data_IF_256875581056
#
_entry.id   IF_256875581056
#
_cell.length_a   1.000
_cell.length_b   1.000
_cell.length_c   1.000
_cell.angle_alpha   90.00
_cell.angle_beta   90.00
_cell.angle_gamma   90.00
#
_symmetry.space_group_name_H-M   'P 1'
#
loop_
_entity.id
_entity.type
_entity.pdbx_description
1 polymer ?
#
# COMPACT_ATOMS: atom_id res chain seq x y z
N UNK A 1 -5.13 5.37 -14.98
CA UNK A 1 -4.25 5.71 -14.34
C UNK A 1 -3.34 3.70 -14.26
N UNK A 2 -2.25 4.03 -14.49
CA UNK A 2 -1.12 2.72 -14.27
C UNK A 2 -0.65 2.45 -12.96
N UNK A 3 -1.58 2.70 -11.92
CA UNK A 3 -1.14 2.09 -10.72
C UNK A 3 -1.08 0.66 -10.65
N UNK A 4 -1.54 -0.56 -9.40
CA UNK A 4 -1.62 -1.63 -9.62
C UNK A 4 -2.71 -2.15 -9.66
N UNK A 5 -4.15 -1.75 -9.70
CA UNK A 5 -4.97 -2.05 -10.32
C UNK A 5 -5.15 -1.28 -12.63
N UNK A 6 -4.91 -0.58 -12.58
CA UNK A 6 -4.53 0.00 -13.94
C UNK A 6 -3.63 -1.35 -14.77
N UNK A 7 -2.51 -1.22 -13.99
CA UNK A 7 -2.00 -2.27 -15.02
C UNK A 7 -2.44 -3.55 -14.40
N UNK A 8 -3.02 -3.97 -13.93
CA UNK A 8 -3.72 -5.38 -14.27
C UNK A 8 -4.90 -5.49 -14.75
N UNK A 9 -5.33 -4.46 -14.76
CA UNK A 9 -7.05 -4.41 -16.08
C UNK A 9 -6.04 -4.40 -17.18
N UNK A 10 -5.25 -3.43 -17.61
CA UNK A 10 -4.37 -3.67 -18.94
C UNK A 10 -3.80 -4.85 -19.22
N UNK A 11 -3.35 -5.71 -18.37
CA UNK A 11 -2.13 -6.35 -18.65
C UNK A 11 -3.20 -7.53 -18.89
N UNK A 12 -4.47 -8.05 -17.48
CA UNK A 12 -5.46 -8.81 -17.92
C UNK A 12 -5.86 -8.81 -19.42
N UNK A 13 -6.44 -7.84 -19.75
CA UNK A 13 -6.68 -7.28 -21.42
C UNK A 13 -5.81 -7.95 -22.48
N UNK A 14 -4.75 -7.19 -22.56
CA UNK A 14 -3.78 -7.55 -23.35
C UNK A 14 -3.21 -8.47 -23.69
N UNK A 15 -2.80 -9.05 -22.50
CA UNK A 15 -2.41 -10.45 -22.64
C UNK A 15 -3.47 -11.87 -23.33
N UNK A 16 -4.40 -11.20 -23.33
CA UNK A 16 -5.59 -11.57 -24.02
C UNK A 16 -5.93 -11.74 -25.68
N UNK A 17 -5.56 -10.89 -25.93
CA UNK A 17 -5.28 -10.08 -27.24
C UNK A 17 -6.61 -8.78 -27.35
N UNK A 18 -6.85 -7.91 -26.42
CA UNK A 18 -7.51 -7.17 -26.49
C UNK A 18 -6.97 -5.92 -26.23
N UNK A 19 -7.08 -5.20 -27.42
CA UNK A 19 -6.65 -3.34 -27.80
C UNK A 19 -6.75 -2.93 -26.90
N UNK A 20 -5.61 -2.21 -25.70
CA UNK A 20 -5.79 -1.47 -24.59
C UNK A 20 -5.16 0.09 -24.63
N UNK A 21 -5.85 0.69 -24.45
CA UNK A 21 -5.24 2.33 -24.15
C UNK A 21 -4.96 2.33 -22.78
N UNK A 22 -3.75 2.25 -22.27
CA UNK A 22 -3.43 2.68 -20.83
C UNK A 22 -2.91 4.12 -20.40
N UNK A 23 -4.07 5.26 -19.91
CA UNK A 23 -4.02 6.25 -19.74
C UNK A 23 -3.02 6.56 -18.93
N UNK A 24 -2.25 7.06 -18.34
CA UNK A 24 -1.75 7.90 -17.38
C UNK A 24 -0.68 9.06 -17.19
N UNK A 25 -0.88 10.29 -16.15
CA UNK A 25 -0.39 11.12 -16.15
C UNK A 25 1.49 11.05 -16.58
N UNK A 26 1.93 10.01 -15.34
CA UNK A 26 3.28 10.21 -15.90
C UNK A 26 4.22 9.72 -17.29
N UNK A 27 5.09 10.17 -17.14
CA UNK A 27 6.03 11.07 -16.50
C UNK A 27 6.13 12.42 -16.26
N UNK A 28 4.60 13.05 -17.13
CA UNK A 28 4.61 14.00 -17.39
C UNK A 28 4.03 15.04 -16.34
N UNK A 29 3.42 14.42 -15.16
CA UNK A 29 2.97 14.82 -13.59
C UNK A 29 3.19 13.78 -12.85
N UNK A 30 3.20 14.31 -11.74
CA UNK A 30 2.81 13.62 -10.65
C UNK A 30 2.11 13.72 -9.11
N UNK A 31 1.29 12.55 -8.73
CA UNK A 31 0.94 12.99 -7.48
C UNK A 31 1.95 13.20 -6.92
N UNK A 32 1.53 13.80 -5.12
CA UNK A 32 2.32 13.71 -4.59
C UNK A 32 2.92 13.13 -3.11
N UNK A 33 2.28 11.95 -3.83
CA UNK A 33 3.05 10.68 -3.32
C UNK A 33 3.70 9.77 -3.90
N UNK A 34 3.61 10.01 -5.46
CA UNK A 34 4.65 9.10 -6.32
C UNK A 34 5.68 9.86 -6.56
N UNK A 35 7.09 9.46 -6.89
CA UNK A 35 8.35 9.64 -7.63
C UNK A 35 9.05 9.25 -8.61
N UNK A 36 8.46 8.15 -8.92
CA UNK A 36 9.00 7.01 -9.72
C UNK A 36 8.34 7.38 -11.40
N UNK A 37 8.42 7.53 -11.97
CA UNK A 37 7.92 7.50 -13.84
C UNK A 37 7.69 6.27 -14.12
N UNK A 38 8.16 4.66 -13.33
CA UNK A 38 7.54 3.38 -13.13
C UNK A 38 5.96 3.31 -13.42
N UNK A 39 5.28 2.44 -13.58
CA UNK A 39 3.93 1.73 -12.94
C UNK A 39 3.92 1.09 -12.02
N UNK A 40 2.44 0.81 -11.55
CA UNK A 40 2.60 0.26 -10.04
C UNK A 40 3.05 0.44 -9.15
N UNK A 41 4.18 2.06 -8.97
CA UNK A 41 4.55 1.82 -7.80
C UNK A 41 3.90 1.98 -6.31
N UNK A 42 4.48 1.08 -5.57
CA UNK A 42 4.18 1.06 -4.20
C UNK A 42 4.68 2.28 -3.11
N UNK A 43 4.11 3.52 -2.52
CA UNK A 43 3.85 4.29 -2.49
C UNK A 43 4.31 4.71 -0.80
N UNK A 44 3.52 3.78 0.28
CA UNK A 44 3.55 3.73 1.02
C UNK A 44 4.25 2.64 2.12
N UNK A 45 4.36 1.54 1.63
CA UNK A 45 5.31 0.13 2.22
C UNK A 45 5.73 -0.51 1.30
N UNK A 46 6.39 -1.05 1.02
CA UNK A 46 6.97 -2.36 0.30
C UNK A 46 6.61 -3.41 0.68
N UNK A 47 5.73 -3.86 1.93
CA UNK A 47 4.96 -5.17 2.31
C UNK A 47 3.58 -5.23 1.75
N UNK A 48 3.45 -6.35 1.13
CA UNK A 48 2.26 -6.75 0.41
C UNK A 48 1.41 -7.90 1.20
N UNK A 49 1.82 -7.73 2.86
CA UNK A 49 1.02 -8.13 4.09
C UNK A 49 1.76 -9.81 3.77
N UNK A 50 0.80 -10.71 4.47
CA UNK A 50 1.68 -12.29 4.79
C UNK A 50 1.17 -13.13 3.93
N UNK A 51 2.13 -14.05 3.46
CA UNK A 51 2.21 -14.67 2.14
C UNK A 51 1.88 -16.19 2.77
N UNK A 52 1.00 -16.39 3.99
CA UNK A 52 1.10 -17.69 4.53
C UNK A 52 -0.83 -17.92 3.83
N UNK A 53 -0.86 -18.48 2.83
CA UNK A 53 -1.86 -19.39 2.18
C UNK A 53 -3.32 -19.74 2.35
N UNK A 54 -2.58 -20.71 3.97
CA UNK A 54 -3.33 -21.29 4.85
C UNK A 54 -3.89 -21.16 5.95
N UNK A 55 -2.81 -19.87 6.68
CA UNK A 55 -3.31 -19.18 8.23
C UNK A 55 -3.80 -17.83 7.68
N UNK A 56 -3.85 -17.33 6.62
CA UNK A 56 -4.34 -16.15 6.27
C UNK A 56 -5.10 -15.44 5.15
N UNK A 57 -6.23 -15.10 4.86
CA UNK A 57 -6.94 -14.04 3.94
C UNK A 57 -5.79 -13.20 2.90
N UNK A 58 -4.95 -12.78 3.70
CA UNK A 58 -3.95 -12.04 2.65
C UNK A 58 -3.14 -13.23 1.50
N UNK A 59 -2.51 -14.11 2.40
CA UNK A 59 -2.14 -15.18 1.61
C UNK A 59 -2.60 -15.71 0.69
N UNK A 60 -3.69 -15.84 0.58
CA UNK A 60 -4.93 -16.78 0.14
C UNK A 60 -5.33 -15.96 -1.41
N UNK A 61 -5.68 -14.44 -1.08
CA UNK A 61 -5.74 -14.21 -2.01
C UNK A 61 -4.88 -13.77 -2.92
N UNK A 62 -3.62 -13.51 -2.64
CA UNK A 62 -2.47 -13.93 -3.10
C UNK A 62 -2.38 -14.99 -4.07
N UNK A 63 -2.48 -16.34 -3.79
CA UNK A 63 -2.16 -17.42 -4.26
C UNK A 63 -3.40 -17.59 -5.54
N UNK A 64 -4.83 -17.11 -5.42
CA UNK A 64 -5.59 -16.65 -6.06
C UNK A 64 -5.62 -16.06 -7.44
N UNK A 65 -4.85 -15.02 -7.11
CA UNK A 65 -4.71 -13.96 -7.97
C UNK A 65 -3.58 -14.42 -8.83
N UNK A 66 -2.43 -15.44 -8.44
CA UNK A 66 -1.13 -16.19 -9.00
C UNK A 66 -2.05 -17.08 -10.17
N UNK A 67 -2.65 -17.69 -9.80
CA UNK A 67 -3.76 -19.22 -10.69
C UNK A 67 -4.63 -17.98 -11.75
N UNK A 68 -4.81 -16.65 -11.13
CA UNK A 68 -5.59 -16.34 -12.95
C UNK A 68 -4.16 -15.56 -13.52
N UNK A 69 -3.16 -15.36 -12.86
CA UNK A 69 -2.00 -14.99 -13.91
C UNK A 69 -2.05 -13.45 -13.95
N UNK A 70 -2.04 -13.05 -12.67
CA UNK A 70 -2.04 -11.46 -11.88
C UNK A 70 -0.36 -10.99 -12.30
N UNK A 71 0.12 -9.89 -13.02
CA UNK A 71 1.16 -9.22 -13.01
C UNK A 71 1.65 -8.74 -11.66
N UNK A 72 1.03 -8.24 -11.03
CA UNK A 72 1.64 -8.37 -9.60
C UNK A 72 2.47 -8.91 -9.04
N UNK A 73 1.57 -9.88 -8.91
CA UNK A 73 1.97 -11.32 -8.49
C UNK A 73 3.29 -11.72 -9.26
N UNK A 74 3.56 -11.83 -10.35
CA UNK A 74 4.66 -12.09 -11.17
C UNK A 74 5.98 -11.27 -10.66
N UNK A 75 5.46 -9.90 -10.42
CA UNK A 75 6.11 -8.70 -10.41
C UNK A 75 7.06 -8.97 -8.58
N UNK A 76 5.53 -9.44 -7.96
CA UNK A 76 6.45 -9.46 -6.51
C UNK A 76 7.64 -10.71 -6.56
N UNK A 77 7.10 -11.90 -7.53
CA UNK A 77 8.06 -12.92 -6.80
C UNK A 77 9.77 -12.48 -7.64
N UNK A 78 9.68 -11.90 -8.83
CA UNK A 78 11.21 -11.41 -9.20
C UNK A 78 12.05 -9.93 -8.34
N UNK A 79 10.96 -9.88 -7.38
CA UNK A 79 11.72 -8.25 -6.64
C UNK A 79 11.07 -8.34 -5.48
N UNK A 80 11.30 -10.02 -4.98
CA UNK A 80 10.96 -10.39 -3.41
C UNK A 80 11.99 -10.03 -2.29
N UNK A 81 12.23 -9.60 -1.39
CA UNK A 81 13.34 -9.25 0.11
C UNK A 81 12.77 -10.25 0.74
N UNK A 82 13.53 -10.18 1.83
CA UNK A 82 13.60 -11.01 3.31
C UNK A 82 12.58 -10.50 3.87
N UNK A 83 11.41 -10.96 4.58
CA UNK A 83 10.57 -10.10 5.41
C UNK A 83 9.58 -10.99 6.29
N UNK A 84 10.46 -12.11 6.58
CA UNK A 84 9.78 -13.14 7.41
C UNK A 84 8.57 -13.83 6.76
N UNK A 85 7.56 -14.22 7.92
CA UNK A 85 6.04 -14.47 7.35
C UNK A 85 5.01 -13.49 6.30
N UNK A 86 6.21 -12.36 5.94
CA UNK A 86 5.40 -11.29 4.86
C UNK A 86 6.10 -11.40 3.49
N UNK A 87 5.06 -11.12 2.12
CA UNK A 87 5.55 -10.67 1.25
C UNK A 87 6.00 -9.31 1.37
N UNK A 88 7.45 -8.83 1.09
CA UNK A 88 8.23 -7.63 0.53
C UNK A 88 8.74 -7.66 -0.56
N UNK A 89 9.00 -6.52 -1.26
CA UNK A 89 9.23 -6.30 -2.38
C UNK A 89 10.33 -5.43 -2.30
N UNK A 90 11.42 -5.98 -3.10
CA UNK A 90 12.25 -4.06 -3.30
C UNK A 90 11.30 -3.68 -4.83
N UNK A 91 11.28 -2.10 -4.27
CA UNK A 91 10.14 -1.42 -5.16
C UNK A 91 10.17 -0.94 -6.46
N UNK A 92 11.32 -0.37 -6.66
CA UNK A 92 12.28 -0.12 -8.07
C UNK A 92 12.22 -1.40 -9.02
N UNK A 93 12.90 -2.44 -8.45
CA UNK A 93 12.50 -3.92 -9.23
C UNK A 93 10.84 -4.30 -9.41
N UNK A 94 10.15 -3.84 -8.44
CA UNK A 94 8.72 -4.48 -8.98
C UNK A 94 8.03 -3.50 -9.63
N UNK A 95 8.48 -2.31 -9.78
CA UNK A 95 7.83 -1.34 -10.72
C UNK A 95 8.10 -1.22 -12.20
N UNK A 96 9.63 -1.82 -11.80
CA UNK A 96 10.44 -1.81 -13.28
C UNK A 96 9.99 -2.91 -14.27
N UNK A 97 9.45 -4.24 -13.36
CA UNK A 97 8.97 -5.04 -13.84
C UNK A 97 7.47 -4.92 -14.55
N UNK A 98 6.61 -4.38 -14.08
CA UNK A 98 5.74 -3.90 -13.81
C UNK A 98 5.31 -3.03 -15.45
N UNK A 99 6.24 -1.63 -15.78
CA UNK A 99 6.52 -1.28 -16.96
C UNK A 99 6.73 -2.08 -17.82
N UNK A 100 7.90 -2.71 -18.00
CA UNK A 100 8.74 -3.25 -19.39
C UNK A 100 7.25 -4.41 -19.48
N UNK A 101 6.54 -5.40 -18.60
CA UNK A 101 5.51 -6.12 -19.33
C UNK A 101 4.55 -5.47 -19.67
N UNK A 102 4.30 -4.49 -19.40
CA UNK A 102 2.95 -3.69 -19.94
C UNK A 102 3.76 -2.79 -21.36
N UNK A 103 4.72 -2.12 -21.20
CA UNK A 103 5.27 -1.63 -22.80
C UNK A 103 6.12 -3.10 -23.79
N UNK A 104 5.94 -3.84 -23.38
CA UNK A 104 6.52 -5.18 -24.08
C UNK A 104 5.01 -6.13 -25.19
N UNK A 105 4.03 -5.42 -24.20
CA UNK A 105 2.91 -6.53 -24.29
C UNK A 105 2.13 -5.41 -26.04
N UNK A 106 1.98 -6.40 -27.01
CA UNK A 106 2.11 -5.33 -28.21
C UNK A 106 0.18 -4.80 -28.04
N UNK A 107 -0.84 -5.43 -27.73
CA UNK A 107 -2.01 -4.74 -27.28
C UNK A 107 -2.20 -3.98 -26.63
N UNK A 108 -1.23 -3.33 -26.00
CA UNK A 108 -1.32 -1.98 -24.84
C UNK A 108 -0.28 -1.08 -25.51
N UNK A 109 -1.02 0.76 -25.41
CA UNK A 109 -1.03 1.08 -25.93
C UNK A 109 -0.98 2.35 -24.85
N UNK A 110 0.37 3.14 -24.42
CA UNK A 110 0.70 3.71 -23.75
C UNK A 110 0.42 5.20 -23.82
N UNK A 111 -0.41 5.60 -23.16
CA UNK A 111 -1.08 7.07 -23.58
C UNK A 111 -0.45 8.40 -22.34
N UNK A 112 0.39 9.18 -22.50
CA UNK A 112 1.03 10.01 -20.91
C UNK A 112 0.07 11.28 -21.16
N UNK A 113 -0.94 11.22 -20.83
CA UNK A 113 -1.68 12.42 -20.29
C UNK A 113 -2.64 12.90 -18.86
N UNK A 114 -3.26 13.34 -18.36
CA UNK A 114 -3.98 13.87 -17.68
C UNK A 114 -5.14 13.45 -18.44
N UNK A 115 -5.91 12.69 -17.71
CA UNK A 115 -7.49 12.52 -18.35
C UNK A 115 -8.14 13.48 -16.96
N UNK A 116 -9.05 14.23 -17.67
CA UNK A 116 -9.80 15.49 -16.66
C UNK A 116 -11.93 15.30 -16.80
N UNK A 117 -12.08 13.96 -17.50
CA UNK A 117 -13.53 13.75 -17.68
C UNK A 117 -13.40 12.32 -17.51
N UNK A 118 -14.77 11.55 -17.42
CA UNK A 118 -14.49 10.28 -17.18
C UNK A 118 -15.48 9.64 -18.56
N UNK A 119 -14.54 9.02 -19.26
CA UNK A 119 -15.04 8.67 -19.96
C UNK A 119 -16.12 7.58 -20.37
N UNK A 120 -16.93 7.13 -21.10
CA UNK A 120 -18.06 6.53 -21.63
C UNK A 120 -17.88 5.04 -21.54
N UNK A 121 -16.60 4.44 -21.46
CA UNK A 121 -16.53 2.83 -21.35
C UNK A 121 -15.16 2.57 -20.88
N UNK A 122 -14.48 1.88 -20.23
CA UNK A 122 -13.71 1.46 -19.83
C UNK A 122 -13.33 1.52 -17.89
N UNK A 123 -12.04 1.24 -17.87
CA UNK A 123 -11.89 0.94 -15.92
C UNK A 123 -11.26 2.45 -15.72
N UNK A 124 -11.64 3.45 -14.69
CA UNK A 124 -10.76 4.18 -13.59
C UNK A 124 -10.49 3.47 -12.85
N UNK A 125 -8.98 3.95 -12.83
CA UNK A 125 -7.92 2.96 -12.21
C UNK A 125 -7.13 4.16 -11.23
N UNK A 126 -7.64 5.16 -10.75
CA UNK A 126 -6.67 6.56 -10.98
C UNK A 126 -6.12 6.64 -9.52
N UNK A 127 -6.64 5.58 -8.36
CA UNK A 127 -6.21 5.86 -7.34
C UNK A 127 -6.96 6.36 -6.39
N UNK A 128 -6.39 6.29 -4.60
CA UNK A 128 -6.88 7.56 -3.81
C UNK A 128 -6.54 8.94 -4.06
N UNK A 129 -5.48 9.41 -4.85
CA UNK A 129 -4.85 10.71 -4.96
C UNK A 129 -6.11 11.33 -6.09
N UNK A 130 -6.74 10.81 -6.79
CA UNK A 130 -7.72 10.71 -7.92
C UNK A 130 -7.82 12.92 -7.29
N UNK A 131 -7.50 13.46 -8.23
CA UNK A 131 -8.00 15.10 -8.06
C UNK A 131 -8.38 15.93 -9.21
N UNK A 132 -7.89 17.23 -8.79
CA UNK A 132 -8.34 18.21 -10.33
C UNK A 132 -9.74 18.13 -10.82
N UNK A 133 -9.56 18.31 -11.92
CA UNK A 133 -10.69 18.21 -12.96
C UNK A 133 -11.51 16.52 -13.10
N UNK A 134 -10.92 15.62 -12.63
CA UNK A 134 -11.50 14.29 -13.14
C UNK A 134 -12.16 13.92 -11.84
N UNK A 135 -11.37 14.32 -10.57
CA UNK A 135 -12.37 14.53 -9.29
C UNK A 135 -13.86 14.65 -9.68
N UNK A 136 -13.80 16.34 -9.98
CA UNK A 136 -15.00 17.32 -10.14
C UNK A 136 -15.90 16.51 -10.82
N UNK A 137 -15.48 16.11 -12.03
CA UNK A 137 -16.27 15.09 -13.13
C UNK A 137 -16.92 13.74 -12.64
N UNK A 138 -16.59 13.43 -11.49
CA UNK A 138 -16.79 11.91 -10.92
C UNK A 138 -17.86 12.28 -9.66
N UNK A 139 -17.85 13.67 -9.26
CA UNK A 139 -18.38 14.19 -8.28
C UNK A 139 -19.74 14.97 -8.66
N UNK A 140 -19.74 15.33 -9.73
CA UNK A 140 -21.00 15.86 -10.38
C UNK A 140 -21.78 14.75 -10.92
N UNK A 141 -21.31 13.58 -11.95
CA UNK A 141 -21.63 12.36 -12.42
C UNK A 141 -22.20 11.60 -11.58
N UNK A 142 -21.30 11.36 -10.28
CA UNK A 142 -21.68 10.12 -9.73
C UNK A 142 -22.43 10.52 -8.31
N UNK A 143 -22.50 11.91 -8.08
CA UNK A 143 -22.68 12.28 -6.48
C UNK A 143 -21.69 12.37 -5.65
N UNK A 144 -21.80 12.14 -4.06
CA UNK A 144 -20.91 12.36 -3.62
C UNK A 144 -19.80 11.64 -3.19
N UNK A 145 -18.39 12.06 -3.08
CA UNK A 145 -17.04 11.20 -2.88
C UNK A 145 -16.86 11.48 -0.78
N UNK A 146 -15.97 10.13 -1.05
CA UNK A 146 -15.86 10.01 0.58
C UNK A 146 -14.40 9.79 0.59
N UNK A 147 -13.70 10.66 2.03
CA UNK A 147 -12.70 10.92 2.02
C UNK A 147 -11.72 9.99 3.66
N UNK A 148 -10.53 9.70 3.40
CA UNK A 148 -9.73 9.07 4.45
C UNK A 148 -8.81 9.60 4.48
N UNK A 149 -7.48 9.97 5.36
CA UNK A 149 -6.48 9.88 5.66
C UNK A 149 -5.47 8.85 6.05
N UNK A 150 -4.42 8.49 5.16
CA UNK A 150 -3.48 7.77 5.71
C UNK A 150 -1.67 7.97 5.86
N UNK A 151 -1.57 7.33 6.75
CA UNK A 151 0.09 8.22 6.96
C UNK A 151 1.05 6.93 6.01
N UNK A 152 2.20 7.65 5.69
CA UNK A 152 3.17 6.58 5.64
C UNK A 152 4.61 6.48 6.91
N UNK A 153 5.40 5.38 6.24
CA UNK A 153 6.50 5.59 8.02
C UNK A 153 7.79 6.18 7.34
N UNK A 154 7.96 6.55 7.61
CA UNK A 154 10.34 6.85 7.38
C UNK A 154 10.25 5.87 6.74
N UNK A 155 11.47 6.26 5.89
CA UNK A 155 13.02 4.98 5.64
C UNK A 155 13.85 6.33 6.13
N UNK A 156 14.91 4.90 6.46
CA UNK A 156 16.58 5.71 6.83
C UNK A 156 17.09 4.54 5.89
N UNK A 157 18.58 5.27 5.70
CA UNK A 157 19.88 4.83 5.31
C UNK A 157 20.26 3.82 6.42
N UNK A 158 20.67 2.59 5.80
CA UNK A 158 21.23 1.49 6.48
C UNK A 158 22.49 1.58 7.14
N UNK A 159 23.72 2.58 6.27
CA UNK A 159 24.57 2.84 7.58
C UNK A 159 24.47 3.85 8.51
N UNK A 160 23.60 4.95 8.88
CA UNK A 160 23.62 5.31 9.42
C UNK A 160 22.45 4.77 11.02
N UNK A 161 22.05 3.42 10.94
CA UNK A 161 21.55 2.97 11.99
C UNK A 161 22.93 1.93 12.71
N UNK A 162 22.95 2.26 14.41
CA UNK A 162 23.93 1.85 14.96
C UNK A 162 23.39 0.34 15.45
N UNK A 163 24.42 -0.68 14.84
CA UNK A 163 23.60 -2.00 14.77
C UNK A 163 24.41 -2.66 16.34
N UNK A 164 25.42 -1.72 16.91
CA UNK A 164 25.46 -2.29 18.03
C UNK A 164 24.04 -2.48 19.08
N UNK A 165 23.38 -1.38 18.82
CA UNK A 165 22.26 -1.52 19.70
C UNK A 165 20.82 -2.31 19.05
N UNK A 166 21.30 -2.87 17.92
CA UNK A 166 20.60 -3.86 17.75
C UNK A 166 20.35 -5.59 17.80
N UNK A 167 19.43 -6.01 17.37
CA UNK A 167 19.39 -7.45 16.84
C UNK A 167 18.68 -8.40 15.95
N UNK A 168 19.36 -9.23 15.13
CA UNK A 168 18.11 -9.57 13.90
C UNK A 168 17.48 -10.98 14.40
N UNK A 169 16.33 -10.54 14.00
CA UNK A 169 15.23 -12.08 14.45
C UNK A 169 14.15 -11.32 14.06
N UNK A 170 13.34 -12.47 13.82
CA UNK A 170 11.78 -12.46 13.03
C UNK A 170 10.82 -13.46 13.90
N UNK A 171 9.86 -12.23 14.52
CA UNK A 171 8.63 -12.81 15.44
C UNK A 171 8.53 -14.37 15.33
N UNK A 172 8.22 -15.32 16.22
CA UNK A 172 8.11 -16.39 16.61
C UNK A 172 8.91 -16.81 15.71
N UNK A 173 9.85 -17.23 15.59
CA UNK A 173 10.71 -17.79 14.85
C UNK A 173 10.66 -17.91 12.92
N UNK A 174 9.45 -16.99 12.82
CA UNK A 174 9.06 -17.40 11.11
C UNK A 174 10.05 -16.40 10.55
N UNK A 175 10.84 -17.13 9.47
CA UNK A 175 11.67 -15.95 8.93
C UNK A 175 13.59 -16.86 9.21
N UNK A 176 14.31 -16.01 8.45
CA UNK A 176 15.90 -15.99 8.65
C UNK A 176 16.42 -15.20 9.36
N UNK A 177 16.02 -14.40 10.04
CA UNK A 177 16.33 -13.19 10.96
C UNK A 177 15.82 -11.77 9.82
N UNK A 178 15.24 -11.37 9.18
CA UNK A 178 15.29 -11.00 8.16
C UNK A 178 14.75 -9.43 8.47
N UNK A 179 14.28 -9.12 10.04
CA UNK A 179 14.25 -7.86 10.80
C UNK A 179 15.67 -7.28 11.37
N UNK A 180 16.25 -6.32 11.20
CA UNK A 180 16.81 -5.39 12.51
C UNK A 180 15.57 -4.74 13.35
N UNK A 181 16.25 -5.78 14.75
CA UNK A 181 15.11 -5.24 16.12
C UNK A 181 15.87 -4.27 17.03
N UNK A 182 14.90 -2.74 16.67
CA UNK A 182 15.87 -1.53 17.82
C UNK A 182 15.15 -2.29 18.83
N UNK A 183 15.96 -2.43 20.28
CA UNK A 183 14.98 -2.75 21.48
C UNK A 183 15.38 -1.62 22.56
N UNK A 184 14.68 -1.32 22.87
CA UNK A 184 14.29 -0.49 23.93
C UNK A 184 13.70 -0.70 25.37
N UNK A 185 14.35 -0.15 26.79
CA UNK A 185 14.30 -0.24 27.79
C UNK A 185 12.69 0.60 28.63
N UNK A 186 12.35 0.65 29.67
CA UNK A 186 10.87 1.15 30.25
C UNK A 186 11.14 2.49 29.75
N UNK A 187 12.91 3.17 30.65
CA UNK A 187 13.12 4.72 30.09
C UNK A 187 12.99 5.21 28.94
N UNK A 188 13.48 4.89 28.27
CA UNK A 188 13.71 4.96 26.29
C UNK A 188 12.75 5.37 25.52
N UNK A 189 11.59 3.46 26.15
CA UNK A 189 10.66 3.85 25.41
C UNK A 189 9.32 4.81 25.74
N UNK A 190 9.25 5.52 27.47
CA UNK A 190 8.49 6.06 27.99
C UNK A 190 9.17 7.73 27.22
N UNK A 191 10.48 7.80 27.22
CA UNK A 191 10.84 9.01 27.09
C UNK A 191 10.17 9.12 25.48
N UNK A 192 10.27 7.93 24.75
CA UNK A 192 10.03 8.38 23.34
C UNK A 192 8.48 8.69 22.80
N UNK A 193 7.43 7.83 23.66
CA UNK A 193 6.43 7.65 23.86
C UNK A 193 5.52 9.63 24.20
N UNK A 194 6.47 9.55 25.37
CA UNK A 194 6.35 11.62 25.66
C UNK A 194 6.80 12.22 24.66
N UNK A 195 8.00 12.40 23.74
CA UNK A 195 8.19 13.13 22.81
C UNK A 195 7.14 13.24 21.35
N UNK A 196 7.04 11.92 21.38
CA UNK A 196 5.98 11.12 20.01
C UNK A 196 4.56 12.18 20.50
N UNK A 197 4.28 12.32 21.54
CA UNK A 197 2.78 12.15 21.59
C UNK A 197 2.91 14.24 22.37
N UNK A 198 3.79 14.76 22.62
CA UNK A 198 4.21 16.33 22.47
C UNK A 198 4.55 16.85 21.22
N UNK A 199 4.91 16.18 20.31
CA UNK A 199 5.47 16.66 19.16
C UNK A 199 4.45 17.36 18.30
N UNK A 200 5.01 18.32 17.22
CA UNK A 200 4.56 19.41 16.09
C UNK A 200 3.78 18.15 14.83
N UNK A 201 2.94 18.24 15.02
CA UNK A 201 2.26 17.51 13.88
C UNK A 201 2.08 18.38 12.66
N UNK A 202 2.13 18.20 10.83
CA UNK A 202 1.96 19.02 9.89
C UNK A 202 1.16 19.11 9.77
N UNK A 203 0.45 20.64 9.76
CA UNK A 203 -0.44 20.77 9.43
C UNK A 203 -1.51 20.47 8.21
N UNK A 204 -2.18 19.96 8.31
CA UNK A 204 -3.32 19.37 7.67
C UNK A 204 -4.60 20.25 7.44
N UNK A 205 -4.43 21.31 5.77
CA UNK A 205 -5.50 21.62 5.53
C UNK A 205 -6.35 21.20 5.96
N UNK A 206 -7.49 22.16 6.03
CA UNK A 206 -9.07 21.46 6.02
C UNK A 206 -9.58 20.21 6.41
N UNK A 207 -8.70 19.71 7.76
CA UNK A 207 -8.94 18.15 7.83
C UNK A 207 -9.25 17.82 9.46
N UNK A 208 -10.31 18.88 10.16
CA UNK A 208 -10.46 18.54 11.42
C UNK A 208 -11.54 17.70 11.56
N UNK A 209 -12.11 16.87 10.65
CA UNK A 209 -13.36 15.86 11.20
C UNK A 209 -13.09 15.12 9.96
N UNK A 210 -11.85 14.43 9.55
CA UNK A 210 -11.76 13.29 8.19
C UNK A 210 -11.59 11.94 8.91
N UNK A 211 -11.91 10.67 9.06
CA UNK A 211 -12.04 9.73 9.54
C UNK A 211 -10.61 9.08 9.13
N UNK A 212 -9.76 8.28 9.87
CA UNK A 212 -8.44 8.14 10.05
C UNK A 212 -8.74 6.97 9.73
N UNK A 213 -7.89 5.96 8.77
CA UNK A 213 -8.14 4.61 8.41
C UNK A 213 -7.36 4.01 9.58
N UNK A 214 -7.92 2.80 10.50
CA UNK A 214 -7.41 1.95 11.54
C UNK A 214 -6.05 1.60 11.04
N UNK A 215 -5.87 1.13 9.85
CA UNK A 215 -4.82 0.60 9.05
C UNK A 215 -3.72 1.22 9.09
N UNK A 216 -3.87 3.01 9.09
CA UNK A 216 -2.53 3.05 8.93
C UNK A 216 -2.72 4.44 9.59
N UNK A 217 -3.21 4.31 10.62
CA UNK A 217 -3.03 5.51 11.56
C UNK A 217 -1.89 5.95 12.16
N UNK A 218 -1.69 6.55 11.95
CA UNK A 218 -0.44 7.80 12.62
C UNK A 218 0.10 6.95 14.49
N UNK A 219 1.70 7.03 14.22
CA UNK A 219 2.08 6.43 15.87
C UNK A 219 1.63 6.90 16.79
N UNK A 220 1.58 8.90 16.68
CA UNK A 220 1.62 9.65 17.59
C UNK A 220 -0.23 9.65 18.01
N UNK A 221 -0.85 9.31 17.28
CA UNK A 221 -2.30 9.29 16.93
C UNK A 221 -2.52 7.85 18.09
N UNK A 222 -2.05 6.49 17.87
CA UNK A 222 -1.61 5.53 18.19
C UNK A 222 -1.48 5.35 19.78
N UNK A 223 -0.10 6.52 20.16
CA UNK A 223 0.31 7.01 21.14
C UNK A 223 -0.41 7.06 22.25
N UNK A 224 -1.57 8.56 22.07
CA UNK A 224 -2.59 9.21 22.47
C UNK A 224 -3.80 8.33 23.20
N UNK A 225 -3.65 6.99 22.39
CA UNK A 225 -4.78 6.29 23.29
C UNK A 225 -4.40 5.71 24.14
N UNK A 226 -3.32 5.80 24.60
CA UNK A 226 -2.73 5.21 25.93
C UNK A 226 -1.11 4.70 25.91
N UNK A 227 -0.31 5.26 27.37
CA UNK A 227 1.12 4.77 26.98
C UNK A 227 1.82 3.70 26.68
N UNK A 228 0.85 2.23 27.02
CA UNK A 228 0.89 1.25 26.61
C UNK A 228 0.45 0.74 25.52
N UNK A 229 0.16 1.44 24.51
CA UNK A 229 -0.93 1.29 23.20
C UNK A 229 0.45 0.52 22.06
N UNK A 230 1.14 1.28 21.64
CA UNK A 230 2.35 0.94 21.06
C UNK A 230 3.08 -0.39 21.25
N UNK A 231 2.55 -0.81 23.02
CA UNK A 231 3.51 -1.97 23.43
C UNK A 231 2.33 -3.01 22.94
N UNK A 232 1.34 -3.01 22.52
CA UNK A 232 0.60 -4.25 21.74
C UNK A 232 -0.02 -4.49 20.83
N UNK A 233 0.78 -3.18 20.09
CA UNK A 233 0.64 -2.80 18.78
C UNK A 233 2.02 -3.11 17.55
N UNK A 234 2.66 -1.45 17.28
CA UNK A 234 3.91 -1.78 16.74
C UNK A 234 4.87 -1.67 17.21
N UNK A 235 5.04 -1.85 18.52
CA UNK A 235 6.39 -1.85 19.30
C UNK A 235 6.59 -3.42 20.27
N UNK A 236 5.61 -3.96 20.22
CA UNK A 236 5.21 -5.31 20.81
C UNK A 236 6.29 -6.63 20.71
N UNK A 237 6.84 -6.46 21.94
CA UNK A 237 8.38 -7.15 22.32
C UNK A 237 7.99 -8.97 22.28
N UNK A 238 6.57 -9.05 22.23
CA UNK A 238 6.66 -10.68 22.15
C UNK A 238 7.00 -11.17 21.05
N UNK A 239 7.21 -12.79 21.22
CA UNK A 239 7.91 -13.25 19.84
C UNK A 239 9.20 -12.75 19.25
N UNK A 240 10.26 -11.92 19.93
CA UNK A 240 11.07 -11.59 20.33
C UNK A 240 11.97 -11.43 21.43
N UNK A 241 13.63 -12.09 21.32
CA UNK A 241 14.24 -12.01 22.01
C UNK A 241 16.06 -11.63 21.69
N UNK A 242 16.38 -10.80 22.41
CA UNK A 242 18.02 -10.45 21.96
C UNK A 242 19.37 -11.94 22.10
N UNK A 243 20.28 -11.84 21.82
CA UNK A 243 20.95 -13.13 21.87
C UNK A 243 21.32 -13.69 23.04
N UNK A 244 20.97 -12.92 24.18
CA UNK A 244 20.87 -13.91 25.53
C UNK A 244 19.53 -14.49 25.95
N UNK A 245 18.59 -14.21 24.92
CA UNK A 245 17.32 -14.30 25.17
C UNK A 245 16.48 -13.61 26.20
N UNK A 246 17.05 -12.90 26.51
CA UNK A 246 16.53 -11.70 27.00
C UNK A 246 15.14 -11.05 25.79
N UNK A 247 14.13 -11.03 26.81
CA UNK A 247 13.03 -10.06 25.91
C UNK A 247 12.94 -8.57 26.31
N UNK A 248 13.09 -7.76 25.48
CA UNK A 248 13.14 -5.71 25.31
C UNK A 248 11.89 -5.30 25.99
N UNK A 249 11.65 -4.38 26.85
CA UNK A 249 10.35 -3.90 26.77
C UNK A 249 9.55 -3.27 25.56
N UNK A 250 10.33 -3.07 24.78
CA UNK A 250 9.87 -2.42 23.68
C UNK A 250 10.49 -2.79 22.42
N UNK A 251 9.93 -3.35 20.64
CA UNK A 251 11.10 -3.02 20.04
C UNK A 251 10.40 -2.15 18.75
N UNK A 252 11.21 -1.83 18.10
CA UNK A 252 10.92 -0.98 16.67
C UNK A 252 11.35 -2.08 15.99
N UNK A 253 10.74 -2.87 14.55
CA UNK A 253 11.62 -3.48 13.66
C UNK A 253 11.54 -2.36 12.50
N UNK A 254 12.95 -2.99 11.80
CA UNK A 254 13.19 -1.95 10.54
C UNK A 254 13.31 -3.43 9.64
N UNK A 255 12.49 -3.02 8.36
CA UNK A 255 12.53 -3.86 7.13
C UNK A 255 13.36 -3.34 6.15
N UNK A 256 13.99 -4.29 5.32
CA UNK A 256 14.80 -3.33 4.44
C UNK A 256 13.75 -3.53 3.22
N UNK A 257 14.22 -2.06 2.21
CA UNK A 257 13.16 -1.27 1.26
C UNK A 257 14.09 -1.97 -0.16
N UNK A 258 15.29 -2.51 -0.53
CA UNK A 258 15.76 -2.95 -1.25
C UNK A 258 16.46 -4.36 -0.84
N UNK A 259 16.33 -4.90 -2.54
CA UNK A 259 17.54 -6.46 -2.07
C UNK A 259 19.28 -6.33 -1.38
N UNK A 260 19.69 -4.75 -1.95
CA UNK A 260 21.13 -4.70 -1.46
C UNK A 260 20.99 -4.28 -0.06
N UNK A 261 19.63 -3.97 0.59
CA UNK A 261 19.76 -3.90 2.23
C UNK A 261 19.88 -1.98 2.22
N UNK A 262 20.21 -1.21 1.23
CA UNK A 262 20.89 -0.07 1.79
C UNK A 262 19.60 0.92 2.22
N UNK A 263 19.02 0.57 2.79
CA UNK A 263 17.24 1.87 3.14
C UNK A 263 16.87 0.56 3.87
N UNK A 264 16.28 1.14 4.87
CA UNK A 264 15.57 0.31 6.15
C UNK A 264 14.17 1.09 6.31
N UNK A 265 12.83 0.79 6.34
CA UNK A 265 11.69 0.75 6.72
C UNK A 265 11.42 0.70 7.99
N UNK A 266 11.16 1.73 9.05
CA UNK A 266 10.16 1.70 10.25
C UNK A 266 9.47 1.28 10.11
N UNK A 267 8.56 -0.03 10.23
CA UNK A 267 7.45 -0.64 10.65
C UNK A 267 6.75 -0.31 11.41
N UNK A 268 5.47 -0.08 10.80
CA UNK A 268 4.13 0.37 11.11
C UNK A 268 4.63 1.94 12.16
N UNK A 269 5.10 3.23 11.92
CA UNK A 269 5.40 4.16 12.42
C UNK A 269 5.64 5.19 11.36
N UNK A 270 3.84 4.77 10.33
CA UNK A 270 3.10 5.84 9.71
C UNK A 270 2.85 6.99 10.72
N UNK A 271 3.46 8.15 10.52
CA UNK A 271 3.10 9.48 11.17
C UNK A 271 2.87 11.03 10.57
N UNK A 272 2.24 11.63 10.97
CA UNK A 272 1.91 12.95 10.17
C UNK A 272 2.68 13.89 11.23
N UNK A 273 4.12 13.82 11.47
CA UNK A 273 4.37 14.68 12.52
C UNK A 273 5.50 15.83 11.45
N UNK A 274 5.72 16.73 11.80
CA UNK A 274 6.86 17.87 11.08
C UNK A 274 8.43 17.20 10.82
N UNK A 275 9.03 17.36 9.76
CA UNK A 275 10.01 16.25 9.43
C UNK A 275 11.02 16.72 10.33
N UNK A 276 11.17 17.63 11.12
CA UNK A 276 12.20 18.02 12.18
C UNK A 276 11.62 17.19 13.37
N UNK A 277 10.39 17.39 13.83
CA UNK A 277 10.11 16.60 14.91
C UNK A 277 9.93 14.64 14.26
N UNK A 278 9.77 14.48 13.11
CA UNK A 278 9.99 13.09 12.95
C UNK A 278 11.70 12.54 13.23
N UNK A 279 12.46 13.69 13.13
CA UNK A 279 13.86 13.33 12.88
C UNK A 279 14.18 13.42 14.72
N UNK A 280 13.66 14.49 15.31
CA UNK A 280 13.89 14.42 17.02
C UNK A 280 13.14 13.66 17.70
N UNK A 281 12.14 12.92 17.28
CA UNK A 281 11.02 12.12 17.79
C UNK A 281 12.02 10.48 17.66
N UNK A 282 12.43 10.26 16.72
CA UNK A 282 12.63 9.08 16.22
C UNK A 282 14.05 8.53 16.83
N UNK A 283 14.58 9.91 16.40
CA UNK A 283 16.31 9.38 17.43
C UNK A 283 16.77 9.30 18.73
N UNK A 284 15.32 9.55 19.32
CA UNK A 284 15.19 8.74 21.08
C UNK A 284 15.39 7.27 20.98
N UNK A 285 15.22 6.89 19.75
CA UNK A 285 15.37 4.83 19.61
C UNK A 285 16.91 4.85 19.79
N UNK A 286 17.78 4.78 20.81
CA UNK A 286 19.37 4.04 20.45
C UNK A 286 19.86 4.30 19.47
N UNK A 287 19.58 2.83 18.64
CA UNK A 287 19.78 2.32 17.33
C UNK A 287 19.39 3.62 16.29
N UNK A 288 18.35 4.38 16.17
CA UNK A 288 18.79 5.83 15.42
C UNK A 288 19.00 7.17 16.15
N UNK A 289 20.07 6.63 17.06
CA UNK A 289 20.24 8.23 17.73
C UNK A 289 21.74 8.87 16.48
N UNK A 290 21.69 8.80 15.52
CA UNK A 290 22.69 9.14 14.39
C UNK A 290 21.76 9.19 12.81
N UNK A 291 20.34 8.75 12.65
CA UNK A 291 19.85 7.94 11.10
C UNK A 291 19.47 9.17 10.70
N UNK A 292 19.81 8.53 9.60
CA UNK A 292 20.07 9.31 8.25
C UNK A 292 18.20 9.10 7.49
N UNK A 293 17.54 9.96 7.43
CA UNK A 293 15.91 10.07 6.71
C UNK A 293 16.13 9.82 5.53
N UNK A 294 16.31 8.86 4.51
CA UNK A 294 16.10 9.19 3.10
C UNK A 294 14.49 9.51 2.82
N UNK A 295 13.56 9.40 3.17
CA UNK A 295 12.46 9.44 3.22
C UNK A 295 11.77 9.89 4.42
N UNK A 296 10.64 10.85 4.71
CA UNK A 296 10.04 11.51 5.80
C UNK A 296 8.82 10.46 5.93
N UNK A 297 7.70 10.52 6.91
CA UNK A 297 6.29 10.27 6.75
C UNK A 297 5.78 11.14 6.57
N UNK A 298 4.40 11.00 6.04
CA UNK A 298 3.51 11.95 5.37
C UNK A 298 2.49 11.30 5.21
N UNK A 299 1.06 12.52 5.34
CA UNK A 299 -0.04 11.90 5.77
C UNK A 299 -0.43 12.07 4.53
N UNK A 300 -1.56 11.83 3.48
CA UNK A 300 -2.46 11.93 2.55
C UNK A 300 -3.50 11.98 2.45
N UNK A 301 -4.43 12.90 1.92
CA UNK A 301 -5.88 12.75 2.06
C UNK A 301 -6.41 11.64 0.62
N UNK A 302 -6.97 10.63 0.98
CA UNK A 302 -7.31 9.81 -0.21
C UNK A 302 -8.76 9.80 -0.38
N UNK A 303 -9.18 9.95 -1.88
CA UNK A 303 -10.21 10.11 -2.07
C UNK A 303 -11.32 8.35 -2.72
N UNK A 304 -12.53 8.50 -2.38
CA UNK A 304 -13.02 7.01 -2.90
C UNK A 304 -14.33 7.25 -3.06
N UNK A 305 -15.05 6.47 -3.74
CA UNK A 305 -16.26 6.24 -4.24
C UNK A 305 -17.82 5.88 -3.00
N UNK A 306 -18.55 5.78 -2.70
CA UNK A 306 -19.74 5.42 -1.81
C UNK A 306 -19.98 3.57 -3.05
N UNK A 307 -19.19 2.98 -3.06
CA UNK A 307 -19.24 1.82 -3.59
C UNK A 307 -20.64 0.83 -3.49
N UNK A 308 -20.29 0.61 -2.79
CA UNK A 308 -21.61 -0.18 -2.02
C UNK A 308 -23.54 0.46 -2.51
N UNK A 309 -23.00 1.90 -2.80
CA UNK A 309 -24.04 2.90 -4.18
C UNK A 309 -24.42 2.83 -5.14
N UNK A 310 -22.46 2.72 -5.87
CA UNK A 310 -22.58 2.82 -7.01
C UNK A 310 -21.80 1.71 -8.17
N UNK A 311 -21.28 0.61 -7.42
CA UNK A 311 -20.83 -0.16 -7.81
C UNK A 311 -21.74 -1.57 -8.50
N UNK A 312 -21.49 -2.67 -9.12
CA UNK A 312 -22.09 -4.01 -8.70
C UNK A 312 -20.93 -4.66 -8.57
N UNK A 313 -20.87 -6.04 -8.12
CA UNK A 313 -19.81 -7.41 -7.67
C UNK A 313 -19.02 -7.44 -8.89
N UNK A 314 -19.14 -7.25 -9.87
CA UNK A 314 -18.19 -7.24 -11.04
C UNK A 314 -17.34 -5.49 -11.13
N UNK A 315 -17.17 -4.86 -10.37
CA UNK A 315 -16.74 -3.61 -10.38
C UNK A 315 -17.43 -2.41 -11.58
N UNK A 316 -18.85 -2.72 -12.21
CA UNK A 316 -18.97 -1.97 -13.12
C UNK A 316 -20.06 -1.06 -12.35
N UNK A 317 -20.35 -0.05 -12.89
CA UNK A 317 -21.19 1.22 -12.89
C UNK A 317 -22.55 0.70 -12.74
N UNK A 318 -23.05 0.70 -11.82
CA UNK A 318 -24.70 0.42 -12.04
C UNK A 318 -25.47 1.09 -12.58
N UNK A 319 -25.16 2.58 -13.08
CA UNK A 319 -25.94 3.10 -13.90
C UNK A 319 -25.09 3.31 -15.71
N UNK A 320 -24.19 2.30 -15.36
CA UNK A 320 -23.07 2.57 -16.97
C UNK A 320 -22.14 1.39 -16.55
N UNK A 321 -22.99 0.18 -17.30
CA UNK A 321 -22.39 -1.37 -16.96
C UNK A 321 -21.01 -1.34 -17.91
N UNK A 322 -20.67 -0.36 -19.09
CA UNK A 322 -19.58 -0.21 -19.74
C UNK A 322 -18.15 0.58 -18.94
N UNK A 323 -18.91 0.65 -17.73
CA UNK A 323 -17.95 1.82 -17.09
C UNK A 323 -17.36 0.92 -15.74
N UNK A 324 -15.91 0.56 -15.77
CA UNK A 324 -15.74 0.23 -14.50
C UNK A 324 -14.95 0.57 -13.67
N UNK A 325 -14.91 0.76 -12.31
CA UNK A 325 -13.99 1.53 -11.21
C UNK A 325 -12.83 0.16 -10.66
N UNK A 326 -11.69 0.17 -10.67
CA UNK A 326 -11.07 -0.36 -9.62
C UNK A 326 -10.22 0.40 -8.55
N UNK A 327 -9.05 -0.77 -8.27
CA UNK A 327 -8.01 -0.27 -7.25
C UNK A 327 -8.83 0.91 -5.60
N UNK A 328 -7.99 1.25 -4.78
CA UNK A 328 -8.17 2.03 -3.83
C UNK A 328 -9.86 3.03 -4.01
N UNK A 329 -9.69 4.00 -4.94
CA UNK A 329 -10.54 5.02 -5.38
C UNK A 329 -12.08 3.98 -5.03
N UNK A 330 -12.16 2.52 -5.02
CA UNK A 330 -13.77 1.85 -4.92
C UNK A 330 -13.58 1.97 -3.44
N UNK A 331 -12.72 2.27 -3.32
CA UNK A 331 -12.91 1.79 -0.73
C UNK A 331 -11.84 0.88 -0.69
N UNK A 332 -11.61 -0.14 -1.88
CA UNK A 332 -11.15 -0.94 -1.70
C UNK A 332 -9.26 -0.66 -0.91
N UNK A 333 -9.06 -1.51 0.20
CA UNK A 333 -7.90 -1.10 0.77
C UNK A 333 -6.81 -2.01 0.71
N UNK A 334 -5.50 -1.55 0.46
CA UNK A 334 -4.46 -2.41 0.41
C UNK A 334 -3.84 -2.31 -1.09
N UNK A 335 -2.25 -2.81 -1.07
CA UNK A 335 -1.81 -3.37 -2.88
C UNK A 335 -2.57 -4.44 -3.23
N UNK A 336 -2.51 -5.53 -2.83
CA UNK A 336 -3.03 -6.68 -3.51
C UNK A 336 -4.61 -6.64 -3.99
N UNK A 337 -5.37 -6.11 -2.58
CA UNK A 337 -7.01 -5.90 -2.93
C UNK A 337 -7.15 -5.35 -3.99
N UNK A 338 -6.79 -4.18 -3.78
CA UNK A 338 -6.39 -3.16 -5.16
C UNK A 338 -5.82 -3.56 -6.45
N UNK A 339 -4.78 -4.56 -6.52
CA UNK A 339 -4.49 -5.23 -7.81
C UNK A 339 -5.61 -6.48 -8.23
N UNK A 340 -5.97 -7.23 -7.24
CA UNK A 340 -7.06 -7.85 -7.29
C UNK A 340 -8.36 -7.56 -8.22
N UNK A 341 -9.01 -5.66 -7.57
CA UNK A 341 -9.99 -5.22 -8.20
C UNK A 341 -9.42 -5.00 -9.38
N UNK A 342 -8.81 -4.41 -10.04
CA UNK A 342 -7.98 -4.57 -11.68
C UNK A 342 -8.01 -5.23 -12.36
N UNK A 343 -7.30 -6.80 -12.08
CA UNK A 343 -7.62 -7.98 -12.40
C UNK A 343 -8.69 -8.93 -12.98
N UNK A 344 -9.68 -8.62 -11.69
CA UNK A 344 -11.28 -8.86 -11.75
C UNK A 344 -12.27 -7.83 -12.92
N UNK A 345 -11.99 -6.39 -12.96
CA UNK A 345 -12.44 -5.88 -13.79
C UNK A 345 -12.05 -5.88 -15.40
N UNK A 346 -10.92 -6.57 -15.61
CA UNK A 346 -10.37 -7.06 -16.66
C UNK A 346 -11.10 -8.13 -17.56
N UNK A 347 -10.81 -9.35 -16.38
CA UNK A 347 -11.34 -10.27 -16.92
C UNK A 347 -13.12 -9.85 -17.04
N UNK A 348 -14.00 -9.40 -16.15
CA UNK A 348 -15.24 -9.31 -16.60
C UNK A 348 -15.34 -8.63 -17.98
N UNK A 349 -14.76 -7.57 -18.36
CA UNK A 349 -14.34 -6.63 -19.58
C UNK A 349 -14.76 -8.02 -20.70
N UNK A 350 -13.69 -8.73 -20.52
CA UNK A 350 -13.27 -9.77 -21.48
C UNK A 350 -13.86 -11.30 -21.73
N UNK A 351 -14.66 -11.35 -20.60
CA UNK A 351 -15.75 -12.44 -20.88
C UNK A 351 -17.31 -11.13 -21.40
N UNK A 352 -17.40 -9.67 -20.87
CA UNK A 352 -18.78 -9.24 -21.79
C UNK A 352 -18.04 -9.17 -23.80
N UNK A 353 -16.76 -8.39 -23.80
CA UNK A 353 -16.57 -8.55 -25.69
C UNK A 353 -16.35 -9.93 -25.90
N UNK A 354 -16.71 -10.82 -25.10
CA UNK A 354 -16.85 -12.35 -25.54
C UNK A 354 -18.06 -13.32 -25.44
N UNK A 355 -19.37 -12.22 -25.63
CA UNK A 355 -20.50 -12.57 -25.24
C UNK A 355 -20.41 -13.75 -24.10
N UNK A 356 -19.77 -13.41 -23.23
CA UNK A 356 -19.70 -14.79 -21.63
C UNK A 356 -20.52 -14.17 -20.29
N UNK A 357 -21.32 -14.66 -19.28
CA UNK A 357 -21.78 -14.11 -18.15
C UNK A 357 -20.89 -13.84 -17.52
N UNK A 358 -20.53 -12.73 -17.22
CA UNK A 358 -19.49 -12.15 -16.16
C UNK A 358 -20.12 -12.45 -14.43
N UNK A 359 -20.02 -13.86 -14.27
CA UNK A 359 -20.69 -14.10 -12.86
C UNK A 359 -19.25 -13.64 -11.92
N UNK A 360 -19.56 -12.70 -10.65
CA UNK A 360 -18.51 -12.42 -9.39
C UNK A 360 -18.01 -14.12 -8.87
N UNK A 361 -16.63 -13.87 -8.49
CA UNK A 361 -16.31 -15.06 -7.50
C UNK A 361 -17.12 -15.63 -6.72
N UNK A 362 -17.19 -17.30 -6.16
CA UNK A 362 -18.41 -17.08 -5.79
C UNK A 362 -17.82 -16.60 -4.07
N UNK A 363 -18.91 -16.93 -3.23
CA UNK A 363 -17.83 -16.57 -1.69
C UNK A 363 -17.53 -17.23 -0.96
N UNK A 364 -16.93 -18.34 -1.37
CA UNK A 364 -16.28 -19.11 -0.92
C UNK A 364 -14.62 -18.80 -1.21
N UNK A 365 -14.52 -18.09 -2.25
CA UNK A 365 -13.15 -17.40 -2.46
C UNK A 365 -12.61 -16.16 -1.76
N UNK A 366 -11.47 -15.16 -1.47
CA UNK A 366 -11.62 -14.16 -0.59
C UNK A 366 -11.58 -13.18 -1.61
N UNK A 367 -11.24 -13.01 -2.84
CA UNK A 367 -11.36 -12.13 -4.11
C UNK A 367 -13.04 -11.77 -4.13
N UNK A 368 -14.01 -13.06 -4.25
CA UNK A 368 -15.33 -13.14 -4.51
C UNK A 368 -15.88 -12.43 -2.72
N UNK A 369 -15.23 -13.00 -1.97
CA UNK A 369 -15.64 -11.91 -0.74
C UNK A 369 -15.63 -10.24 -0.32
N UNK A 370 -14.24 -9.69 -1.20
CA UNK A 370 -13.72 -8.79 -0.92
C UNK A 370 -14.32 -8.18 -1.84
N UNK A 371 -15.25 -8.63 -3.35
CA UNK A 371 -16.13 -7.70 -4.28
C UNK A 371 -17.35 -7.66 -3.42
N UNK A 372 -17.72 -8.89 -3.05
CA UNK A 372 -19.02 -8.15 -2.64
C UNK A 372 -19.47 -7.58 -1.01
N UNK A 373 -18.27 -7.08 -0.47
CA UNK A 373 -18.29 -6.01 0.79
C UNK A 373 -18.00 -4.87 0.38
N UNK A 374 -17.64 -4.37 -1.14
CA UNK A 374 -17.50 -3.15 -1.26
C UNK A 374 -18.35 -2.93 -2.42
N UNK A 375 -19.63 -3.61 -2.68
CA UNK A 375 -20.45 -3.60 -3.88
C UNK A 375 -21.87 -3.11 -3.56
#
# INVERSE_FOLDING_TARGET
GAGLAGSEAAYSLGSRGVEVELVDMKPQKFTPAHESANFGELVCSNSLKSDDIWGNACGLLKEEMRRLGSLTMAAAEVSRVPAGGALAVDRDKFSAYITEKLRACPHIHIVCEEVTSLPEQGVIATGPLTGGALYKDIEEKLGASLHFYDASAPIVAADSIDLDRTFTGDRYGKGTGDYINCPLTKEEYDAFVEALTSAERATLHDFEKGEIFEGCMPLEVMASRGKDTLRFGTFKPVGLADESGVRPYAVLQLRKENEAGTSYNLVGCQTNLKFGEQKRVFSLIPALAHAEFERYGVMHRNTYLPADRLLNNDFSLRSNPDLFFAGQITGVEGYVESAMSGLFAGIHIWNKLHGKLSEAPEDTCVSGALARYIS
#
